data_IF_778309541045
#
_entry.id   IF_778309541045
#
_cell.length_a   1.000
_cell.length_b   1.000
_cell.length_c   1.000
_cell.angle_alpha   90.00
_cell.angle_beta   90.00
_cell.angle_gamma   90.00
#
_symmetry.space_group_name_H-M   'P 1'
#
loop_
_entity.id
_entity.type
_entity.pdbx_description
1 polymer ?
#
# COMPACT_ATOMS: atom_id res chain seq x y z
N UNK A 1 -20.88 -2.51 -15.51
CA UNK A 1 -20.54 -2.42 -14.48
C UNK A 1 -22.06 -2.09 -13.22
N UNK A 2 -22.40 -2.19 -12.34
CA UNK A 2 -23.73 -1.84 -11.80
C UNK A 2 -22.99 -1.12 -10.36
N UNK A 3 -23.95 -0.18 -9.77
CA UNK A 3 -23.73 0.33 -8.47
C UNK A 3 -23.37 -0.74 -7.05
N UNK A 4 -24.26 -1.82 -7.56
CA UNK A 4 -24.71 -2.49 -6.32
C UNK A 4 -23.49 -3.64 -6.15
N UNK A 5 -22.84 -4.02 -7.19
CA UNK A 5 -21.57 -4.90 -7.17
C UNK A 5 -20.71 -3.62 -7.13
N UNK A 6 -20.38 -2.29 -7.32
CA UNK A 6 -18.84 -1.91 -6.92
C UNK A 6 -19.73 -1.61 -4.97
N UNK A 7 -20.76 -1.30 -4.48
CA UNK A 7 -20.73 -1.02 -3.38
C UNK A 7 -20.58 -2.31 -2.40
N UNK A 8 -20.61 -3.61 -2.92
CA UNK A 8 -20.54 -5.03 -2.55
C UNK A 8 -18.63 -4.77 -2.60
N UNK A 9 -18.13 -4.57 -3.22
CA UNK A 9 -16.85 -4.33 -3.46
C UNK A 9 -16.14 -3.33 -2.12
N UNK A 10 -16.72 -2.24 -2.16
CA UNK A 10 -16.29 -1.37 -0.75
C UNK A 10 -16.67 -1.88 0.03
N UNK A 11 -17.23 -2.88 0.64
CA UNK A 11 -18.00 -3.14 1.99
C UNK A 11 -16.52 -4.08 2.37
N UNK A 12 -16.02 -5.26 1.12
CA UNK A 12 -15.17 -6.44 1.06
C UNK A 12 -14.01 -5.85 1.56
N UNK A 13 -13.97 -4.37 0.74
CA UNK A 13 -12.30 -3.51 0.98
C UNK A 13 -12.09 -2.83 2.57
N UNK A 14 -13.57 -2.81 3.02
CA UNK A 14 -13.87 -2.04 4.33
C UNK A 14 -13.51 -3.21 5.60
N UNK A 15 -14.10 -4.42 5.25
CA UNK A 15 -14.07 -5.83 6.18
C UNK A 15 -12.63 -6.42 6.00
N UNK A 16 -12.39 -6.81 4.75
CA UNK A 16 -11.16 -7.91 4.59
C UNK A 16 -9.72 -7.17 4.56
N UNK A 17 -9.78 -5.38 4.00
CA UNK A 17 -8.43 -5.09 3.77
C UNK A 17 -8.38 -4.09 5.09
N UNK A 18 -9.06 -2.80 5.70
CA UNK A 18 -9.07 -1.63 6.58
C UNK A 18 -9.37 -2.11 7.46
N UNK A 19 -9.99 -2.93 8.18
CA UNK A 19 -10.28 -3.64 9.19
C UNK A 19 -8.85 -3.70 10.24
N UNK A 20 -8.64 -3.50 11.71
CA UNK A 20 -7.11 -3.55 12.03
C UNK A 20 -6.36 -2.74 11.33
N UNK A 21 -6.27 -2.17 10.16
CA UNK A 21 -5.00 -1.19 9.82
C UNK A 21 -5.71 0.56 9.64
N UNK A 22 -6.87 0.80 8.92
CA UNK A 22 -6.61 2.06 8.99
C UNK A 22 -8.85 2.02 9.15
N UNK A 23 -8.66 3.18 10.17
CA UNK A 23 -9.60 3.40 10.30
C UNK A 23 -10.37 4.46 9.78
N UNK A 24 -9.27 5.60 8.80
CA UNK A 24 -9.98 5.62 8.03
C UNK A 24 -10.64 5.66 6.78
N UNK A 25 -9.76 4.48 5.35
CA UNK A 25 -11.00 4.28 4.83
C UNK A 25 -11.68 2.98 5.14
N UNK A 26 -11.58 2.44 6.32
CA UNK A 26 -12.65 1.54 6.45
C UNK A 26 -14.00 2.52 6.70
N UNK A 27 -14.26 3.56 7.66
CA UNK A 27 -15.14 4.64 7.68
C UNK A 27 -15.61 5.41 6.33
N UNK A 28 -14.59 5.44 5.49
CA UNK A 28 -15.31 5.85 4.18
C UNK A 28 -15.88 5.13 3.31
N UNK A 29 -14.83 3.91 3.22
CA UNK A 29 -15.06 2.96 2.17
C UNK A 29 -17.08 2.26 2.58
N UNK A 30 -17.17 2.13 4.03
CA UNK A 30 -18.51 2.17 4.49
C UNK A 30 -19.38 2.77 3.89
N UNK A 31 -19.71 4.12 4.18
CA UNK A 31 -20.48 5.09 3.69
C UNK A 31 -20.35 5.26 2.31
N UNK A 32 -18.87 5.08 1.50
CA UNK A 32 -19.27 5.31 0.04
C UNK A 32 -20.17 4.36 -0.73
N UNK A 33 -20.40 2.76 0.08
CA UNK A 33 -21.10 1.62 -0.25
C UNK A 33 -22.22 1.90 -0.11
N UNK A 34 -22.76 3.15 0.39
CA UNK A 34 -24.28 3.76 0.72
C UNK A 34 -24.24 4.85 0.13
N UNK A 35 -23.15 5.33 -0.71
CA UNK A 35 -23.61 6.78 -1.89
C UNK A 35 -23.69 6.85 -2.86
N UNK A 36 -24.95 6.64 -3.46
CA UNK A 36 -25.16 6.89 -4.77
C UNK A 36 -24.41 7.09 -5.91
N UNK A 37 -23.83 8.76 -5.43
CA UNK A 37 -22.95 9.63 -6.22
C UNK A 37 -21.72 9.44 -6.33
N UNK A 38 -21.13 8.90 -5.36
CA UNK A 38 -19.48 8.33 -5.66
C UNK A 38 -19.49 7.22 -5.84
N UNK A 39 -20.58 5.90 -6.34
CA UNK A 39 -20.45 4.91 -6.83
C UNK A 39 -20.75 5.23 -8.21
N UNK A 40 -21.23 5.80 -8.57
CA UNK A 40 -21.56 6.55 -9.69
C UNK A 40 -19.98 6.84 -10.84
N UNK A 41 -19.20 7.78 -9.80
CA UNK A 41 -18.12 7.84 -9.90
C UNK A 41 -17.25 6.96 -10.61
N UNK A 42 -17.26 5.59 -9.46
CA UNK A 42 -16.44 4.29 -9.77
C UNK A 42 -16.56 3.53 -10.91
N UNK A 43 -18.08 3.98 -11.37
CA UNK A 43 -18.36 3.10 -13.07
C UNK A 43 -17.47 3.32 -14.27
N UNK A 44 -16.57 4.37 -13.99
CA UNK A 44 -15.39 4.61 -14.70
C UNK A 44 -14.50 4.15 -14.43
N UNK A 45 -13.92 3.34 -13.09
CA UNK A 45 -12.59 2.68 -13.28
C UNK A 45 -12.82 1.20 -14.69
N UNK A 46 -11.29 1.32 -15.00
CA UNK A 46 -10.97 0.66 -15.85
C UNK A 46 -11.19 -1.15 -15.41
N UNK A 47 -11.69 -1.68 -16.22
CA UNK A 47 -12.35 -2.98 -16.04
C UNK A 47 -10.65 -3.93 -15.48
N UNK A 48 -10.78 -4.53 -14.50
CA UNK A 48 -9.56 -5.19 -13.69
C UNK A 48 -8.89 -4.44 -12.49
N UNK A 49 -9.16 -3.27 -12.19
CA UNK A 49 -8.89 -2.68 -11.64
C UNK A 49 -9.46 -3.18 -10.34
N UNK A 50 -8.45 -2.88 -9.39
CA UNK A 50 -8.88 -3.04 -7.55
C UNK A 50 -10.16 -1.04 -7.47
N UNK A 51 -11.14 -1.43 -7.47
CA UNK A 51 -11.83 -0.06 -7.42
C UNK A 51 -11.91 0.69 -5.85
N UNK A 52 -11.79 0.26 -4.70
CA UNK A 52 -11.77 0.78 -3.58
C UNK A 52 -10.13 1.55 -4.27
N UNK A 53 -9.48 0.98 -3.75
CA UNK A 53 -7.81 1.23 -3.97
C UNK A 53 -7.77 2.73 -5.12
N UNK A 54 -8.48 1.93 -6.34
CA UNK A 54 -8.68 3.62 -7.69
C UNK A 54 -8.68 4.83 -7.18
N UNK A 55 -10.41 4.97 -6.56
CA UNK A 55 -10.90 5.68 -6.10
C UNK A 55 -10.02 6.48 -5.03
N UNK A 56 -9.94 5.73 -3.87
CA UNK A 56 -9.40 6.53 -2.81
C UNK A 56 -7.87 6.93 -3.02
N UNK A 57 -6.56 6.38 -3.90
CA UNK A 57 -5.71 6.68 -4.61
C UNK A 57 -6.48 7.54 -5.17
N UNK A 58 -6.89 7.93 -6.51
CA UNK A 58 -7.09 9.19 -7.13
C UNK A 58 -7.24 10.45 -6.23
N UNK A 59 -8.58 10.47 -4.87
CA UNK A 59 -8.31 11.70 -4.49
C UNK A 59 -7.03 11.61 -3.59
N UNK A 60 -6.65 10.91 -2.82
CA UNK A 60 -5.46 11.08 -2.17
C UNK A 60 -3.81 11.70 -3.18
N UNK A 61 -4.33 11.30 -4.18
CA UNK A 61 -3.16 11.81 -5.23
C UNK A 61 -3.05 13.51 -5.47
N UNK A 62 -4.54 13.54 -5.66
CA UNK A 62 -5.25 14.89 -6.14
C UNK A 62 -4.79 16.07 -4.64
N UNK A 63 -4.83 15.51 -3.50
CA UNK A 63 -4.63 16.21 -2.68
C UNK A 63 -3.27 16.62 -2.40
N UNK A 64 -2.25 15.26 -2.43
CA UNK A 64 -0.97 15.42 -2.23
C UNK A 64 -0.43 16.34 -3.83
N UNK A 65 -1.24 16.51 -4.82
CA UNK A 65 -0.76 17.22 -5.59
C UNK A 65 -1.38 19.01 -5.47
N UNK A 66 -1.83 19.13 -4.48
CA UNK A 66 -1.65 20.49 -3.92
C UNK A 66 -3.32 21.15 -3.52
N UNK A 67 -4.28 20.30 -4.48
CA UNK A 67 -5.55 20.67 -3.78
C UNK A 67 -6.02 20.96 -2.40
N UNK A 68 -6.43 22.70 -2.53
CA UNK A 68 -6.78 22.84 -1.45
C UNK A 68 -8.29 22.36 -1.05
N UNK A 69 -8.30 21.62 0.06
CA UNK A 69 -9.54 21.18 0.33
C UNK A 69 -9.41 20.54 2.29
N UNK A 70 -10.78 20.88 2.52
CA UNK A 70 -10.51 20.86 4.23
C UNK A 70 -10.22 18.66 4.43
N UNK A 71 -10.17 18.40 3.69
CA UNK A 71 -10.31 16.77 3.68
C UNK A 71 -8.88 16.28 3.68
N UNK A 72 -7.56 17.11 3.18
CA UNK A 72 -5.92 16.64 3.87
C UNK A 72 -6.03 16.76 5.31
N UNK A 73 -6.80 17.22 5.92
CA UNK A 73 -6.27 17.39 7.36
C UNK A 73 -7.25 15.84 8.24
N UNK A 74 -7.65 14.81 7.40
CA UNK A 74 -7.48 13.47 8.01
C UNK A 74 -6.34 12.39 7.69
N UNK A 75 -5.75 13.57 6.38
CA UNK A 75 -4.52 12.42 6.19
C UNK A 75 -3.09 12.35 6.76
N UNK A 76 -2.66 11.55 7.38
CA UNK A 76 -1.10 11.64 8.20
C UNK A 76 -0.03 11.81 7.44
N UNK A 77 -0.49 11.91 5.81
CA UNK A 77 0.68 12.03 4.93
C UNK A 77 0.93 12.79 4.50
N UNK A 78 -0.25 13.63 4.60
CA UNK A 78 -0.14 15.37 4.01
C UNK A 78 0.01 16.17 5.34
N UNK A 79 -0.52 16.09 6.24
CA UNK A 79 -0.45 17.01 7.36
C UNK A 79 0.53 16.13 8.59
N UNK A 80 1.38 16.93 9.37
CA UNK A 80 2.13 16.50 10.54
C UNK A 80 1.67 16.21 11.92
N UNK A 81 -0.10 16.57 12.05
CA UNK A 81 -1.01 15.78 13.09
C UNK A 81 -2.34 16.01 12.55
N UNK A 82 -3.03 14.97 12.70
CA UNK A 82 -4.23 14.80 12.11
C UNK A 82 -5.08 14.99 13.57
N UNK A 83 -5.53 16.60 13.54
CA UNK A 83 -7.21 17.16 14.50
C UNK A 83 -8.40 16.53 14.51
N UNK A 84 -8.39 15.88 13.39
CA UNK A 84 -10.11 15.89 12.91
C UNK A 84 -9.98 14.19 13.64
N UNK A 85 -11.37 13.63 14.42
CA UNK A 85 -11.55 12.83 14.59
C UNK A 85 -13.22 12.32 14.23
N UNK A 86 -14.05 13.20 13.40
CA UNK A 86 -15.34 13.23 13.43
C UNK A 86 -15.15 12.80 11.76
N UNK A 87 -16.78 13.01 11.21
CA UNK A 87 -16.52 11.60 10.42
C UNK A 87 -15.79 12.41 8.87
N UNK A 88 -15.41 11.55 8.39
CA UNK A 88 -14.56 12.28 7.15
C UNK A 88 -15.00 12.50 6.07
N UNK A 89 -16.09 11.43 5.94
CA UNK A 89 -17.03 11.20 4.47
C UNK A 89 -17.86 12.39 3.78
N UNK A 90 -18.69 13.27 4.51
CA UNK A 90 -19.29 14.45 3.84
C UNK A 90 -18.07 15.58 3.34
N UNK A 91 -16.75 15.63 3.82
CA UNK A 91 -15.97 16.22 2.92
C UNK A 91 -15.03 15.57 1.89
N UNK A 92 -15.23 14.24 2.21
CA UNK A 92 -14.69 13.29 0.70
C UNK A 92 -15.52 13.41 -0.34
N UNK A 93 -16.98 13.02 0.32
CA UNK A 93 -17.97 13.63 -0.92
C UNK A 93 -18.20 14.45 -1.92
N UNK A 94 -18.10 15.70 -1.02
CA UNK A 94 -17.47 17.15 -1.56
C UNK A 94 -16.38 17.19 -2.55
N UNK A 95 -15.44 16.85 -1.92
CA UNK A 95 -14.39 16.61 -2.64
C UNK A 95 -14.48 15.75 -4.27
N UNK A 96 -14.81 14.97 -3.62
CA UNK A 96 -14.82 14.16 -5.40
C UNK A 96 -15.96 14.37 -5.86
N UNK A 97 -17.30 15.66 -5.71
CA UNK A 97 -18.05 16.09 -6.57
C UNK A 97 -17.19 16.94 -7.23
N UNK A 98 -16.36 18.18 -6.39
CA UNK A 98 -15.76 19.50 -6.65
C UNK A 98 -14.85 18.91 -7.51
N UNK A 99 -14.07 17.67 -7.88
CA UNK A 99 -12.89 17.47 -8.25
C UNK A 99 -13.47 15.95 -9.11
N UNK A 100 -14.57 15.99 -9.63
CA UNK A 100 -15.15 15.02 -10.32
C UNK A 100 -14.36 14.37 -12.03
N UNK A 101 -14.50 15.52 -12.92
CA UNK A 101 -13.70 15.34 -13.81
C UNK A 101 -12.48 14.93 -13.67
N UNK A 102 -11.63 15.23 -12.98
CA UNK A 102 -9.57 14.70 -12.66
C UNK A 102 -10.11 13.65 -11.85
N UNK A 103 -11.08 13.15 -11.34
CA UNK A 103 -10.34 11.93 -10.70
C UNK A 103 -11.62 11.02 -11.79
N UNK A 104 -12.26 10.63 -12.38
CA UNK A 104 -12.87 10.15 -13.87
C UNK A 104 -11.66 9.76 -14.78
N UNK A 105 -10.56 11.02 -15.40
CA UNK A 105 -9.91 11.24 -15.86
C UNK A 105 -8.40 9.93 -15.12
N UNK A 106 -8.48 10.04 -13.87
CA UNK A 106 -7.62 9.07 -13.41
C UNK A 106 -8.14 7.82 -12.89
N UNK A 107 -9.31 7.15 -12.78
CA UNK A 107 -10.30 6.15 -13.01
C UNK A 107 -9.72 5.50 -14.43
N UNK A 108 -9.77 6.28 -15.16
CA UNK A 108 -9.95 5.68 -16.66
C UNK A 108 -8.63 5.17 -17.13
N UNK A 109 -7.69 5.82 -16.35
CA UNK A 109 -6.18 6.08 -16.87
C UNK A 109 -5.09 5.62 -16.37
N UNK A 110 -5.29 5.58 -14.96
CA UNK A 110 -4.28 5.02 -14.13
C UNK A 110 -3.90 3.10 -14.05
N UNK A 111 -3.52 2.75 -13.06
CA UNK A 111 -3.30 1.57 -13.11
C UNK A 111 -2.80 1.83 -11.42
N UNK A 112 -3.43 0.48 -10.46
CA UNK A 112 -3.10 0.35 -8.86
C UNK A 112 -2.10 -0.58 -9.36
N UNK A 113 -1.16 0.16 -8.67
CA UNK A 113 0.36 -0.50 -8.25
C UNK A 113 0.73 -0.69 -7.04
N UNK A 114 1.11 -1.93 -6.28
CA UNK A 114 1.31 -2.36 -5.39
C UNK A 114 2.65 -2.45 -4.71
N UNK A 115 3.04 -1.95 -3.53
CA UNK A 115 4.44 -2.17 -3.46
C UNK A 115 4.58 -2.49 -1.73
N UNK A 116 3.76 -3.57 -1.28
CA UNK A 116 3.83 -3.99 0.13
C UNK A 116 4.65 -4.72 0.43
N UNK A 117 5.70 -3.65 1.23
CA UNK A 117 6.80 -4.08 1.85
C UNK A 117 7.03 -4.86 2.89
N UNK A 118 5.61 -4.89 3.38
CA UNK A 118 5.86 -5.83 4.72
C UNK A 118 5.44 -7.39 3.91
N UNK A 119 5.78 -7.73 2.98
CA UNK A 119 5.74 -9.02 2.05
C UNK A 119 7.70 -9.09 2.64
N UNK A 120 8.29 -8.91 2.69
CA UNK A 120 9.65 -9.04 2.90
C UNK A 120 9.86 -9.69 4.51
N UNK A 121 8.79 -9.52 5.36
CA UNK A 121 8.68 -10.18 6.69
C UNK A 121 8.69 -11.64 6.72
N UNK A 122 7.79 -12.32 5.35
CA UNK A 122 8.33 -13.38 5.82
C UNK A 122 8.96 -14.17 4.16
N UNK A 123 9.44 -13.00 4.03
CA UNK A 123 10.58 -13.29 2.95
C UNK A 123 11.87 -13.59 3.10
N UNK A 124 12.36 -12.54 4.30
CA UNK A 124 13.73 -12.63 4.96
C UNK A 124 14.13 -13.91 5.72
N UNK A 125 13.73 -14.53 6.86
CA UNK A 125 13.30 -15.71 7.18
C UNK A 125 13.77 -16.57 6.03
N UNK A 126 13.16 -16.72 4.95
CA UNK A 126 13.26 -17.80 3.82
C UNK A 126 14.32 -17.67 2.94
N UNK A 127 14.64 -16.44 2.95
CA UNK A 127 16.46 -15.84 2.52
C UNK A 127 17.57 -16.38 3.04
N UNK A 128 17.32 -16.14 4.94
CA UNK A 128 18.31 -16.87 5.64
C UNK A 128 18.51 -18.18 5.52
N UNK A 129 17.63 -18.92 5.33
CA UNK A 129 17.41 -20.43 5.41
C UNK A 129 18.22 -20.56 3.86
N UNK A 130 17.76 -20.37 2.53
CA UNK A 130 18.45 -20.75 1.27
C UNK A 130 19.66 -20.31 1.31
N UNK A 131 20.22 -19.28 1.69
CA UNK A 131 21.77 -18.95 2.03
C UNK A 131 22.59 -19.72 3.17
N UNK A 132 22.14 -20.08 4.13
CA UNK A 132 22.87 -21.15 5.08
C UNK A 132 22.38 -22.28 4.21
N UNK A 133 21.70 -22.85 3.70
CA UNK A 133 21.43 -24.45 2.94
C UNK A 133 22.99 -24.27 1.43
N UNK A 134 23.22 -23.57 0.95
CA UNK A 134 23.64 -22.95 -0.07
C UNK A 134 25.35 -22.41 0.07
N UNK A 135 25.44 -21.54 1.01
CA UNK A 135 26.28 -20.55 1.32
C UNK A 135 26.90 -19.37 -0.15
N UNK A 136 25.85 -19.02 -0.34
CA UNK A 136 26.47 -18.45 -1.77
C UNK A 136 25.62 -16.76 -1.49
N UNK A 137 26.06 -15.96 -2.35
CA UNK A 137 25.03 -14.78 -2.24
C UNK A 137 23.68 -14.95 -2.95
N UNK A 138 23.28 -14.35 -2.77
CA UNK A 138 21.36 -14.56 -3.53
C UNK A 138 21.47 -13.22 -4.14
N UNK A 139 21.39 -14.10 -5.44
CA UNK A 139 20.65 -13.54 -6.89
C UNK A 139 19.12 -13.38 -6.29
N UNK A 140 18.05 -11.53 -6.86
CA UNK A 140 16.62 -11.79 -6.83
C UNK A 140 16.28 -11.36 -8.73
N UNK A 141 15.44 -11.84 -8.40
CA UNK A 141 14.57 -11.57 -9.99
C UNK A 141 13.31 -11.66 -8.81
N UNK A 142 12.78 -10.39 -9.47
CA UNK A 142 11.16 -9.80 -9.24
C UNK A 142 10.14 -9.49 -10.63
N UNK A 143 9.10 -10.52 -10.95
CA UNK A 143 8.10 -10.03 -11.90
C UNK A 143 7.18 -9.47 -11.11
N UNK A 144 7.04 -7.95 -12.09
CA UNK A 144 5.54 -7.52 -11.38
C UNK A 144 6.50 -6.47 -9.97
N UNK A 145 7.17 -5.83 -10.20
CA UNK A 145 8.52 -5.48 -9.23
C UNK A 145 8.34 -3.89 -8.83
N UNK A 146 6.84 -3.27 -9.45
CA UNK A 146 6.57 -1.66 -9.79
C UNK A 146 7.91 -1.05 -9.16
N UNK A 147 7.85 -0.09 -8.07
CA UNK A 147 9.00 0.47 -7.58
C UNK A 147 10.32 -0.06 -7.56
N UNK A 148 9.99 -1.64 -6.80
CA UNK A 148 11.54 -2.65 -6.33
C UNK A 148 11.79 -2.33 -5.04
N UNK A 149 10.51 -2.08 -4.20
CA UNK A 149 10.87 -2.10 -2.92
C UNK A 149 11.36 -3.23 -2.29
N UNK A 150 10.33 -4.19 -2.92
CA UNK A 150 10.82 -5.82 -2.22
C UNK A 150 12.33 -6.44 -2.95
N UNK A 151 12.84 -6.01 -3.80
CA UNK A 151 14.01 -6.40 -4.10
C UNK A 151 15.19 -5.62 -3.44
N UNK A 152 14.74 -4.62 -2.28
CA UNK A 152 15.61 -3.76 -1.43
C UNK A 152 15.53 -4.27 -0.17
N UNK A 153 14.76 -5.84 0.26
CA UNK A 153 14.65 -6.59 1.58
C UNK A 153 15.22 -6.35 2.72
N UNK A 154 17.06 -6.52 1.81
CA UNK A 154 18.09 -6.68 3.03
C UNK A 154 18.64 -5.33 3.26
N UNK A 155 17.95 -4.49 2.76
CA UNK A 155 18.28 -3.11 3.42
C UNK A 155 16.68 -2.24 4.58
N UNK A 156 16.07 -3.21 5.15
CA UNK A 156 15.19 -3.15 5.99
C UNK A 156 15.24 -3.53 7.52
N UNK A 157 14.98 -3.38 8.06
CA UNK A 157 15.20 -4.17 9.68
C UNK A 157 13.77 -5.17 10.25
N UNK A 158 13.85 -5.58 10.73
CA UNK A 158 12.84 -6.70 10.89
C UNK A 158 12.57 -6.83 12.90
N UNK A 159 11.29 -6.97 13.24
CA UNK A 159 10.92 -7.92 14.34
C UNK A 159 10.02 -8.56 14.54
N UNK A 160 10.16 -9.57 15.09
CA UNK A 160 9.02 -10.63 15.17
C UNK A 160 8.55 -10.78 16.59
N UNK A 161 7.28 -10.63 16.88
CA UNK A 161 7.07 -10.74 18.39
C UNK A 161 7.62 -9.89 19.27
N UNK A 162 8.14 -8.45 18.79
CA UNK A 162 9.07 -7.79 19.87
C UNK A 162 9.90 -8.64 20.47
N UNK A 163 10.94 -9.73 19.90
CA UNK A 163 11.63 -10.01 20.51
C UNK A 163 13.10 -9.28 20.46
N UNK A 164 13.75 -9.44 18.97
CA UNK A 164 14.99 -8.97 19.06
C UNK A 164 14.96 -8.45 17.65
N UNK A 165 15.62 -7.44 16.64
CA UNK A 165 16.11 -6.68 15.54
C UNK A 165 16.73 -7.66 14.70
N UNK A 166 16.41 -8.09 13.44
CA UNK A 166 17.00 -8.47 12.25
C UNK A 166 17.01 -7.82 11.22
N UNK A 167 18.37 -7.91 10.39
CA UNK A 167 18.46 -7.42 9.12
C UNK A 167 19.64 -5.85 9.13
N UNK A 168 18.87 -4.90 8.71
CA UNK A 168 19.98 -3.81 8.56
C UNK A 168 18.95 -2.82 9.93
N UNK A 169 19.86 -2.86 10.86
CA UNK A 169 19.29 -2.26 12.20
C UNK A 169 19.32 -0.49 12.45
N UNK A 170 19.92 -0.05 11.44
CA UNK A 170 20.34 1.31 11.28
C UNK A 170 18.74 2.06 10.03
N UNK A 171 18.09 1.07 9.60
CA UNK A 171 17.25 1.54 8.88
C UNK A 171 16.13 1.75 9.01
N UNK A 172 15.59 3.03 8.43
CA UNK A 172 14.76 4.25 9.21
C UNK A 172 13.45 3.18 9.05
N UNK A 173 13.11 2.02 8.07
CA UNK A 173 12.20 1.82 7.82
C UNK A 173 12.19 0.26 8.56
N UNK A 174 11.19 -0.12 9.53
CA UNK A 174 11.15 -1.30 10.43
C UNK A 174 9.89 -2.09 10.49
N UNK A 175 10.04 -3.14 9.65
CA UNK A 175 8.97 -3.74 9.45
C UNK A 175 9.27 -4.82 10.26
N UNK A 176 7.92 -4.89 11.19
CA UNK A 176 6.86 -5.82 12.10
C UNK A 176 6.16 -6.55 11.26
N UNK A 177 6.61 -8.20 12.16
CA UNK A 177 5.46 -8.79 12.30
C UNK A 177 4.82 -9.61 13.42
N UNK A 178 4.30 -10.64 13.62
CA UNK A 178 3.35 -11.38 14.73
C UNK A 178 3.54 -12.69 14.36
N UNK A 179 3.86 -13.63 14.48
CA UNK A 179 3.91 -15.29 14.24
C UNK A 179 2.80 -15.66 14.70
N UNK A 180 1.62 -15.89 13.70
CA UNK A 180 0.64 -16.32 14.27
C UNK A 180 0.82 -18.01 15.14
N UNK A 181 1.21 -19.37 14.33
CA UNK A 181 1.41 -20.28 14.87
C UNK A 181 2.86 -20.56 15.30
N UNK A 182 3.04 -21.07 16.41
CA UNK A 182 4.95 -21.93 16.66
C UNK A 182 5.89 -20.80 16.72
N UNK A 183 6.72 -20.73 16.05
CA UNK A 183 7.55 -19.48 16.58
C UNK A 183 8.50 -19.20 14.92
N UNK A 184 9.28 -18.52 15.38
CA UNK A 184 10.33 -18.23 14.61
C UNK A 184 11.33 -19.04 14.08
N UNK A 185 11.55 -19.42 12.43
CA UNK A 185 12.67 -20.29 12.59
C UNK A 185 14.03 -19.89 13.28
N UNK A 186 14.29 -20.66 14.10
CA UNK A 186 15.82 -20.84 14.97
C UNK A 186 16.87 -20.41 13.88
N UNK A 187 17.11 -20.79 12.46
CA UNK A 187 18.45 -20.41 11.56
C UNK A 187 18.06 -18.89 11.18
N UNK A 188 17.01 -17.59 11.34
CA UNK A 188 16.90 -16.98 10.73
C UNK A 188 18.19 -16.07 11.57
N UNK A 189 18.83 -15.62 10.74
CA UNK A 189 20.02 -14.78 10.78
C UNK A 189 20.09 -13.21 11.27
N UNK A 190 20.72 -13.29 12.47
CA UNK A 190 20.85 -11.71 12.86
C UNK A 190 20.99 -10.66 11.64
N UNK A 191 21.98 -11.14 10.94
CA UNK A 191 22.62 -9.92 9.95
C UNK A 191 21.98 -10.66 8.38
N UNK A 192 21.96 -9.84 7.38
CA UNK A 192 21.66 -9.69 6.38
C UNK A 192 22.52 -11.29 5.51
N UNK A 193 22.00 -12.21 4.74
CA UNK A 193 22.67 -12.59 4.12
C UNK A 193 23.20 -11.82 2.43
N UNK A 194 23.91 -12.24 2.27
CA UNK A 194 25.20 -11.27 1.47
C UNK A 194 23.92 -10.89 -0.36
N UNK A 195 23.92 -10.18 -0.63
CA UNK A 195 23.18 -9.99 -1.95
C UNK A 195 23.91 -9.61 -3.11
N UNK A 196 24.10 -10.49 -3.93
CA UNK A 196 24.98 -10.48 -5.33
C UNK A 196 24.60 -9.95 -6.33
N UNK A 197 23.26 -10.07 -6.91
CA UNK A 197 22.23 -9.12 -8.20
C UNK A 197 20.83 -8.98 -7.86
N UNK A 198 20.00 -8.32 -8.45
CA UNK A 198 18.53 -7.86 -7.81
C UNK A 198 18.53 -7.38 -9.49
N UNK A 199 17.51 -8.09 -9.76
CA UNK A 199 16.82 -7.80 -11.31
C UNK A 199 15.09 -7.53 -11.26
N UNK A 200 14.89 -6.22 -11.32
CA UNK A 200 13.36 -6.18 -11.53
C UNK A 200 13.04 -6.36 -12.79
N UNK A 201 11.84 -6.89 -13.14
CA UNK A 201 10.95 -7.13 -14.30
C UNK A 201 9.62 -6.52 -14.00
N UNK A 202 9.28 -5.48 -14.77
CA UNK A 202 7.87 -4.97 -14.92
C UNK A 202 7.56 -4.49 -16.30
N UNK A 203 6.12 -4.16 -16.56
CA UNK A 203 5.89 -3.50 -17.43
C UNK A 203 5.73 -2.26 -17.50
N UNK A 204 5.39 -1.52 -16.34
CA UNK A 204 5.40 -0.28 -15.72
C UNK A 204 5.93 -0.23 -14.63
N UNK A 205 7.01 0.06 -14.88
CA UNK A 205 8.53 0.55 -13.38
C UNK A 205 7.93 1.96 -13.37
N UNK A 206 7.76 2.16 -12.09
CA UNK A 206 7.72 3.26 -10.92
C UNK A 206 9.08 3.86 -10.90
N UNK A 207 9.29 5.25 -11.30
CA UNK A 207 10.60 5.78 -11.13
C UNK A 207 10.47 6.68 -10.29
N UNK A 208 10.98 6.71 -9.04
CA UNK A 208 10.94 7.27 -7.52
C UNK A 208 12.08 8.04 -8.20
N UNK A 209 12.64 8.53 -8.78
CA UNK A 209 13.34 9.37 -8.83
C UNK A 209 12.38 10.68 -9.90
N UNK A 210 11.43 10.17 -10.19
CA UNK A 210 10.30 11.34 -11.34
C UNK A 210 9.36 11.42 -10.42
N UNK A 211 9.03 12.80 -10.07
CA UNK A 211 8.16 13.34 -8.89
C UNK A 211 6.57 12.91 -9.18
N UNK A 212 6.19 12.35 -10.81
CA UNK A 212 4.93 12.11 -10.65
C UNK A 212 4.71 10.72 -10.17
N UNK A 213 5.58 10.06 -10.53
CA UNK A 213 5.74 8.64 -9.76
C UNK A 213 6.11 8.25 -8.55
N UNK A 214 6.53 9.31 -7.34
CA UNK A 214 6.79 8.67 -6.13
C UNK A 214 5.86 10.09 -5.72
N UNK A 215 4.47 10.54 -6.25
CA UNK A 215 3.59 10.71 -5.91
C UNK A 215 2.21 9.52 -5.20
#
# INVERSE_FOLDING_TARGET
MDTKWVAERFNDFAALECEGSSKLYKTLSEQIAEDHDVLKLCLHVRTGQPIPNLLLGAVHYLLLKGADHELKAFYPSIVNEVKRTDNPFPLFKDFCIENAESIIRLLENRLVQTNEVRRCTYLFPIFCYIYQQTNKPLSLIEIGTSAGLQLLWDQYAYSYDHVQIYGNRESPVHLRSQVREGGIPQNVLSVNPQVHDRLGIDLHISDLTNEEDYL
#
